data_IF_442284935376
#
_entry.id   IF_442284935376
#
_cell.length_a   1.000
_cell.length_b   1.000
_cell.length_c   1.000
_cell.angle_alpha   90.00
_cell.angle_beta   90.00
_cell.angle_gamma   90.00
#
_symmetry.space_group_name_H-M   'P 1'
#
loop_
_entity.id
_entity.type
_entity.pdbx_description
1 polymer ?
#
# COMPACT_ATOMS: atom_id res chain seq x y z
N UNK A 1 9.14 -6.18 22.48
CA UNK A 1 7.84 -6.44 21.68
C UNK A 1 7.46 -4.75 21.57
N UNK A 2 6.78 -3.97 22.54
CA UNK A 2 6.53 -3.12 22.30
C UNK A 2 7.30 -1.45 21.94
N UNK A 3 8.88 -1.51 22.07
CA UNK A 3 9.53 -0.58 21.42
C UNK A 3 9.42 -0.70 19.76
N UNK A 4 9.47 -2.36 19.68
CA UNK A 4 9.84 -2.70 18.38
C UNK A 4 8.79 -2.64 17.23
N UNK A 5 7.32 -2.22 17.72
CA UNK A 5 6.26 -1.83 17.22
C UNK A 5 5.76 -0.72 17.37
N UNK A 6 6.54 0.80 17.94
CA UNK A 6 6.27 1.82 17.95
C UNK A 6 6.30 2.87 17.02
N UNK A 7 7.42 2.54 16.59
CA UNK A 7 8.34 3.35 15.68
C UNK A 7 7.10 3.93 14.10
N UNK A 8 7.08 5.07 14.21
CA UNK A 8 6.46 5.60 12.82
C UNK A 8 7.38 5.43 11.80
N UNK A 9 6.88 5.05 10.93
CA UNK A 9 7.04 4.90 9.07
C UNK A 9 7.91 6.21 8.76
N UNK A 10 8.87 6.51 7.66
CA UNK A 10 9.27 7.79 7.37
C UNK A 10 8.41 8.33 6.93
N UNK A 11 6.94 8.59 6.27
CA UNK A 11 5.72 9.73 5.86
C UNK A 11 5.07 9.92 7.67
N UNK A 12 4.77 8.79 8.19
CA UNK A 12 4.35 9.42 9.56
C UNK A 12 5.16 10.31 10.26
N UNK A 13 6.75 9.85 10.58
CA UNK A 13 7.32 10.64 10.98
C UNK A 13 7.49 11.80 11.03
N UNK A 14 6.92 12.64 10.08
CA UNK A 14 6.72 13.98 8.76
C UNK A 14 5.50 14.55 9.07
N UNK A 15 4.60 13.76 9.64
CA UNK A 15 3.14 14.13 9.31
C UNK A 15 2.62 14.01 8.23
N UNK A 16 3.13 13.20 6.82
CA UNK A 16 2.76 13.15 5.80
C UNK A 16 1.48 12.25 5.48
N UNK A 17 1.35 11.13 6.66
CA UNK A 17 -0.11 10.33 6.64
C UNK A 17 -1.08 11.43 6.95
N UNK A 18 -1.84 11.60 6.07
CA UNK A 18 -3.33 12.62 6.71
C UNK A 18 -4.24 12.30 7.56
N UNK A 19 -4.31 12.30 8.54
CA UNK A 19 -5.91 12.44 9.31
C UNK A 19 -7.05 12.49 8.97
N UNK A 20 -8.30 12.02 9.25
CA UNK A 20 -9.18 11.59 8.52
C UNK A 20 -10.09 12.49 7.92
N UNK A 21 -10.52 13.88 9.15
CA UNK A 21 -10.73 14.50 8.80
C UNK A 21 -10.16 15.88 7.81
N UNK A 22 -9.00 15.48 7.48
CA UNK A 22 -7.82 16.06 6.30
C UNK A 22 -8.36 15.79 4.34
N UNK A 23 -9.10 16.99 4.07
CA UNK A 23 -9.84 16.81 2.69
C UNK A 23 -8.87 17.17 1.73
N UNK A 24 -7.76 17.64 2.09
CA UNK A 24 -6.64 18.84 1.25
C UNK A 24 -5.26 17.91 1.03
N UNK A 25 -5.13 17.31 0.28
CA UNK A 25 -3.37 16.88 -0.11
C UNK A 25 -2.55 17.56 0.44
N UNK A 26 -1.48 16.48 1.04
CA UNK A 26 -0.44 17.34 1.21
C UNK A 26 0.94 16.22 0.44
N UNK A 27 1.31 17.00 -0.29
CA UNK A 27 2.57 16.08 -1.41
C UNK A 27 3.62 16.79 -0.59
N UNK A 28 4.54 15.34 0.32
CA UNK A 28 5.87 15.13 1.35
C UNK A 28 6.81 14.67 0.55
N UNK A 29 8.04 15.31 0.04
CA UNK A 29 8.96 14.51 -0.68
C UNK A 29 10.12 14.04 0.32
N UNK A 30 10.82 12.81 -0.23
CA UNK A 30 12.06 12.25 0.55
C UNK A 30 12.92 11.96 -0.78
N UNK A 31 14.12 11.89 -0.52
CA UNK A 31 15.25 11.42 -1.54
C UNK A 31 15.97 12.47 -1.76
N UNK A 32 16.48 12.77 -2.91
CA UNK A 32 17.72 13.80 -3.88
C UNK A 32 16.55 15.38 -3.92
N UNK A 33 17.43 16.14 -3.40
CA UNK A 33 16.81 17.71 -3.66
C UNK A 33 16.96 18.04 -5.07
N UNK A 34 18.05 17.74 -6.05
CA UNK A 34 18.01 17.80 -7.48
C UNK A 34 17.73 16.17 -8.10
N UNK A 35 16.73 15.72 -8.38
CA UNK A 35 16.78 14.21 -8.09
C UNK A 35 16.70 14.15 -9.96
N UNK A 36 17.11 13.01 -10.48
CA UNK A 36 17.23 12.75 -11.57
C UNK A 36 15.64 12.20 -11.99
N UNK A 37 14.82 11.40 -11.24
CA UNK A 37 13.54 10.88 -11.61
C UNK A 37 12.44 11.21 -10.22
N UNK A 38 11.57 11.31 -10.41
CA UNK A 38 10.27 11.37 -9.44
C UNK A 38 9.41 10.62 -9.53
N UNK A 39 9.14 10.03 -8.39
CA UNK A 39 7.95 8.63 -8.41
C UNK A 39 6.92 9.53 -7.36
N UNK A 40 5.89 8.79 -7.32
CA UNK A 40 4.73 8.84 -5.88
C UNK A 40 4.49 7.86 -5.60
N UNK A 41 4.11 7.76 -4.10
CA UNK A 41 3.68 6.89 -3.54
C UNK A 41 2.23 7.09 -3.35
N UNK A 42 1.09 6.46 -3.47
CA UNK A 42 -0.33 7.15 -3.26
C UNK A 42 -1.12 5.95 -2.75
N UNK A 43 -1.65 6.04 -1.40
CA UNK A 43 -2.73 5.53 -0.68
C UNK A 43 -3.08 5.38 0.55
N UNK A 44 -3.33 4.87 1.22
CA UNK A 44 -4.00 4.92 2.93
C UNK A 44 -2.77 4.31 3.34
N UNK A 45 -3.33 4.12 4.87
CA UNK A 45 -2.02 4.03 6.26
C UNK A 45 -1.09 2.70 5.80
N UNK A 46 -1.28 1.50 4.85
CA UNK A 46 -0.53 0.67 4.61
C UNK A 46 0.24 1.10 3.30
N UNK A 47 0.25 1.91 2.15
CA UNK A 47 0.96 2.70 1.71
C UNK A 47 1.80 3.77 2.66
N UNK A 48 1.59 3.82 3.93
CA UNK A 48 2.72 4.64 4.65
C UNK A 48 3.89 3.65 5.21
N UNK A 49 3.25 2.43 5.39
CA UNK A 49 3.98 1.23 5.47
C UNK A 49 5.25 1.66 4.52
N UNK A 50 5.12 1.61 3.22
CA UNK A 50 6.24 1.30 2.35
C UNK A 50 7.10 2.65 2.19
N UNK A 51 6.53 3.61 2.50
CA UNK A 51 7.30 4.97 2.58
C UNK A 51 8.60 5.02 3.15
N UNK A 52 8.88 4.34 4.53
CA UNK A 52 10.35 3.99 4.64
C UNK A 52 11.27 3.08 4.14
N UNK A 53 11.20 2.21 3.18
CA UNK A 53 11.89 1.29 2.62
C UNK A 53 11.98 2.10 1.07
N UNK A 54 10.67 2.99 0.43
CA UNK A 54 10.66 3.73 -1.04
C UNK A 54 11.43 5.09 -0.66
N UNK A 55 11.40 5.28 0.49
CA UNK A 55 12.31 6.87 0.41
C UNK A 55 13.83 6.40 0.69
N UNK A 56 14.12 5.11 1.34
CA UNK A 56 15.75 4.72 1.05
C UNK A 56 15.71 4.10 -0.15
N UNK A 57 15.09 3.27 -0.90
CA UNK A 57 15.61 3.54 -2.49
C UNK A 57 15.64 4.94 -3.15
N UNK A 58 14.48 5.86 -2.67
CA UNK A 58 14.86 6.85 -3.78
C UNK A 58 16.04 7.70 -3.35
N UNK A 59 16.83 7.55 -2.30
CA UNK A 59 17.81 8.18 -1.61
C UNK A 59 19.49 7.19 -2.44
N UNK A 60 19.02 5.85 -2.50
CA UNK A 60 20.20 5.25 -3.16
C UNK A 60 20.07 5.43 -4.54
N UNK A 61 19.53 5.81 -5.75
CA UNK A 61 18.63 5.87 -6.79
C UNK A 61 19.53 7.37 -7.05
N UNK A 62 19.57 8.32 -6.29
CA UNK A 62 19.16 9.71 -6.35
C UNK A 62 17.92 10.11 -7.21
N UNK A 63 17.16 9.66 -6.89
CA UNK A 63 15.23 9.94 -7.31
C UNK A 63 14.87 10.58 -6.00
N UNK A 64 13.42 11.07 -6.61
CA UNK A 64 12.63 11.64 -5.08
C UNK A 64 11.50 11.29 -5.30
N UNK A 65 11.12 10.88 -3.94
CA UNK A 65 9.26 10.01 -4.02
C UNK A 65 8.81 11.60 -3.57
N UNK A 66 7.05 11.34 -3.90
CA UNK A 66 6.64 12.38 -3.18
C UNK A 66 5.27 11.64 -2.84
N UNK A 67 4.97 11.95 -1.67
CA UNK A 67 3.92 10.74 -1.37
C UNK A 67 2.66 11.33 -1.30
N UNK A 68 1.32 11.17 -1.17
CA UNK A 68 0.06 11.29 -1.30
C UNK A 68 -0.28 10.31 -0.21
N UNK A 69 -1.07 10.45 1.13
CA UNK A 69 -0.77 9.47 1.98
C UNK A 69 -2.31 9.70 2.68
N UNK A 70 -3.53 9.45 2.87
CA UNK A 70 -4.40 9.40 3.74
C UNK A 70 -5.09 8.08 5.03
N UNK A 71 -5.01 8.58 6.09
CA UNK A 71 -5.38 7.26 6.93
C UNK A 71 -6.77 7.20 6.41
N UNK A 72 -7.40 5.51 6.23
CA UNK A 72 -8.53 4.93 5.73
C UNK A 72 -8.89 5.03 5.05
N UNK A 73 -8.81 5.71 3.66
CA UNK A 73 -9.04 6.61 2.28
C UNK A 73 -8.70 5.43 1.32
N UNK A 74 -9.41 4.50 0.99
CA UNK A 74 -8.95 4.19 -0.39
C UNK A 74 -8.78 4.61 -1.77
N UNK A 75 -7.95 4.45 -2.70
CA UNK A 75 -7.68 4.77 -3.84
C UNK A 75 -8.69 4.58 -5.25
N UNK A 76 -9.16 3.06 -4.45
CA UNK A 76 -10.60 3.03 -5.27
C UNK A 76 -11.49 4.08 -5.23
N UNK A 77 -12.05 4.13 -5.87
CA UNK A 77 -13.72 5.66 -6.12
C UNK A 77 -14.80 5.00 -5.98
N UNK A 78 -14.50 4.82 -4.06
CA UNK A 78 -16.16 4.26 -3.53
C UNK A 78 -16.10 4.76 -2.59
N UNK A 79 -17.21 5.14 -2.19
CA UNK A 79 -17.47 5.61 -0.54
C UNK A 79 -17.16 4.35 0.42
N UNK A 80 -16.17 5.62 0.98
CA UNK A 80 -15.42 4.91 2.22
C UNK A 80 -16.38 4.95 3.77
N UNK A 81 -17.14 4.16 4.43
CA UNK A 81 -17.28 4.54 5.98
C UNK A 81 -16.38 4.56 6.52
N UNK A 82 -15.95 5.38 7.00
CA UNK A 82 -14.93 5.49 8.50
C UNK A 82 -15.29 5.79 9.99
N UNK A 83 -15.06 4.28 10.52
CA UNK A 83 -15.92 3.88 11.71
C UNK A 83 -15.44 5.26 12.68
N UNK A 84 -14.41 5.63 12.89
CA UNK A 84 -14.01 6.19 14.04
C UNK A 84 -15.05 7.78 13.99
N UNK A 85 -14.95 8.49 12.58
CA UNK A 85 -16.21 9.45 12.46
C UNK A 85 -18.05 8.74 12.17
N UNK A 86 -17.78 7.39 12.27
CA UNK A 86 -19.40 7.04 11.84
C UNK A 86 -20.51 7.47 10.85
N UNK A 87 -19.37 7.55 9.86
CA UNK A 87 -20.43 7.98 8.45
C UNK A 87 -19.16 7.37 7.37
N UNK A 88 -20.14 7.90 6.17
CA UNK A 88 -18.98 8.03 4.71
C UNK A 88 -18.44 8.96 4.93
N UNK A 89 -16.93 9.04 3.92
CA UNK A 89 -15.87 10.00 4.77
C UNK A 89 -16.10 10.95 3.08
N UNK A 90 -16.36 11.62 3.21
CA UNK A 90 -16.82 13.59 1.71
C UNK A 90 -15.24 13.48 2.22
N UNK A 91 -14.71 13.54 2.73
CA UNK A 91 -13.26 14.28 3.26
C UNK A 91 -12.26 13.30 2.45
N UNK A 92 -12.62 11.94 2.39
CA UNK A 92 -12.09 11.03 1.57
C UNK A 92 -12.26 10.82 0.31
N UNK A 93 -13.45 11.14 -0.36
CA UNK A 93 -13.40 11.35 -1.74
C UNK A 93 -13.22 12.70 -2.06
N UNK A 94 -12.76 14.09 -1.44
CA UNK A 94 -12.45 15.00 -1.89
C UNK A 94 -10.94 15.10 -1.77
N UNK A 95 -10.21 14.44 -1.07
CA UNK A 95 -8.37 14.18 -0.81
C UNK A 95 -8.49 13.37 -2.21
N UNK A 96 -9.19 12.50 -2.32
CA UNK A 96 -8.81 11.29 -3.52
C UNK A 96 -8.80 12.02 -4.84
N UNK A 97 -9.52 12.59 -4.86
CA UNK A 97 -10.06 13.54 -6.42
C UNK A 97 -9.05 14.20 -6.59
N UNK A 98 -8.20 15.49 -5.19
CA UNK A 98 -7.16 16.30 -5.44
C UNK A 98 -6.17 15.80 -5.26
N UNK A 99 -5.73 14.82 -4.63
CA UNK A 99 -4.45 13.90 -4.84
C UNK A 99 -4.38 13.57 -6.30
N UNK A 100 -4.93 12.59 -6.92
CA UNK A 100 -5.07 12.40 -8.56
C UNK A 100 -4.97 13.10 -9.15
N UNK A 101 -5.77 14.89 -9.41
CA UNK A 101 -5.27 15.79 -10.27
C UNK A 101 -3.69 16.01 -9.91
N UNK A 102 -3.27 16.60 -8.79
CA UNK A 102 -2.12 16.66 -7.96
C UNK A 102 -0.96 15.82 -8.89
N UNK A 103 -1.57 14.52 -8.90
CA UNK A 103 -0.32 13.45 -9.01
C UNK A 103 -0.32 14.11 -10.67
N UNK A 104 -1.33 13.91 -11.39
CA UNK A 104 -1.61 14.37 -12.54
C UNK A 104 -0.78 15.64 -13.24
N UNK A 105 -1.20 16.96 -12.62
CA UNK A 105 0.01 18.16 -12.73
C UNK A 105 1.33 17.73 -12.35
N UNK A 106 1.90 17.22 -11.42
CA UNK A 106 3.23 16.36 -11.05
C UNK A 106 3.49 16.12 -12.25
N UNK A 107 2.99 14.82 -12.94
CA UNK A 107 3.75 14.26 -14.04
C UNK A 107 5.26 13.64 -13.27
N UNK A 108 5.04 12.66 -12.49
CA UNK A 108 5.83 11.68 -12.17
C UNK A 108 6.04 10.50 -13.58
N UNK A 109 7.18 10.12 -13.51
CA UNK A 109 7.98 9.06 -13.88
C UNK A 109 6.84 7.24 -14.00
N UNK A 110 5.96 7.28 -12.63
CA UNK A 110 6.08 6.24 -12.34
C UNK A 110 4.93 6.58 -10.46
N UNK A 111 3.71 6.19 -10.66
CA UNK A 111 2.94 6.15 -9.45
C UNK A 111 2.73 4.87 -9.03
N UNK A 112 3.71 4.64 -7.51
CA UNK A 112 3.00 3.07 -6.97
C UNK A 112 1.73 3.46 -5.96
N UNK A 113 1.08 2.47 -6.05
CA UNK A 113 -0.23 2.43 -5.88
C UNK A 113 -0.55 1.35 -4.16
N UNK A 114 -0.51 1.43 -3.47
CA UNK A 114 -0.61 0.75 -2.20
C UNK A 114 -2.26 0.86 -1.49
N UNK A 115 -3.24 -0.21 -1.07
CA UNK A 115 -4.16 0.91 -0.24
C UNK A 115 -4.65 -1.25 0.25
N UNK A 116 -5.12 -0.79 1.42
CA UNK A 116 -5.85 -1.71 2.38
C UNK A 116 -7.06 -2.36 1.70
N UNK A 117 -7.09 -3.00 0.72
CA UNK A 117 -7.82 -3.58 -0.18
C UNK A 117 -8.89 -4.65 0.66
N UNK A 118 -8.33 -5.35 1.22
CA UNK A 118 -8.96 -6.15 2.37
C UNK A 118 -9.86 -5.56 3.05
N UNK A 119 -9.67 -4.11 3.62
CA UNK A 119 -10.38 -3.56 4.42
C UNK A 119 -11.38 -2.94 4.62
N UNK A 120 -11.69 -2.96 2.54
CA UNK A 120 -12.28 -2.14 2.04
C UNK A 120 -13.64 -3.07 1.68
N UNK A 121 -13.15 -4.07 1.35
CA UNK A 121 -14.19 -5.35 0.75
C UNK A 121 -14.73 -6.26 1.67
N UNK A 122 -16.16 -6.54 1.60
CA UNK A 122 -17.01 -7.43 2.28
C UNK A 122 -16.14 -8.68 2.40
N UNK A 123 -15.82 -9.29 3.47
CA UNK A 123 -14.90 -10.21 3.79
C UNK A 123 -14.39 -10.51 5.63
N UNK A 124 -13.75 -11.37 5.60
CA UNK A 124 -13.24 -11.64 7.20
C UNK A 124 -11.71 -10.54 7.64
N UNK A 125 -11.61 -10.12 6.85
CA UNK A 125 -10.63 -8.84 7.34
C UNK A 125 -11.18 -7.65 7.52
N UNK A 126 -12.18 -7.01 6.74
CA UNK A 126 -12.97 -5.97 6.91
C UNK A 126 -13.66 -6.01 8.35
N UNK A 127 -13.38 -4.84 8.72
CA UNK A 127 -14.03 -4.47 10.50
C UNK A 127 -15.30 -3.62 9.89
N UNK A 128 -15.23 -3.35 8.45
CA UNK A 128 -16.82 -2.31 8.18
C UNK A 128 -18.03 -2.93 7.91
N UNK A 129 -17.92 -4.29 7.79
CA UNK A 129 -18.95 -5.09 8.40
C UNK A 129 -20.09 -5.04 7.24
N UNK A 130 -21.43 -4.44 7.19
CA UNK A 130 -22.46 -3.88 6.27
C UNK A 130 -22.14 -2.93 5.77
N UNK A 131 -21.04 -1.71 5.94
CA UNK A 131 -20.48 -0.57 5.13
C UNK A 131 -19.37 -0.99 4.23
N UNK A 132 -18.80 -2.52 4.52
CA UNK A 132 -17.90 -2.63 3.30
C UNK A 132 -18.60 -2.47 2.22
N UNK A 133 -18.06 -2.38 0.81
CA UNK A 133 -17.93 -2.74 -0.59
C UNK A 133 -18.20 -4.20 -0.78
N UNK A 134 -18.97 -4.31 -2.29
CA UNK A 134 -18.38 -5.64 -2.81
C UNK A 134 -17.25 -5.68 -3.93
N UNK A 135 -17.20 -6.97 -3.90
CA UNK A 135 -15.75 -6.96 -4.48
C UNK A 135 -15.63 -6.39 -6.25
N UNK A 136 -17.08 -6.56 -6.66
CA UNK A 136 -17.26 -5.70 -8.22
C UNK A 136 -17.09 -4.22 -8.00
N UNK A 137 -17.78 -3.40 -7.12
CA UNK A 137 -17.75 -2.11 -7.16
C UNK A 137 -16.38 -2.09 -6.66
N UNK A 138 -15.56 -2.24 -5.51
CA UNK A 138 -14.30 -1.66 -5.47
C UNK A 138 -13.46 -2.04 -6.51
N UNK A 139 -13.63 -2.81 -7.36
CA UNK A 139 -12.71 -3.13 -8.66
C UNK A 139 -13.38 -2.10 -9.71
N UNK A 140 -13.99 -2.12 -9.83
CA UNK A 140 -14.76 -0.55 -10.54
C UNK A 140 -14.24 0.40 -10.30
N UNK A 141 -13.88 0.95 -9.05
CA UNK A 141 -13.60 2.24 -8.00
C UNK A 141 -12.13 2.52 -8.27
N UNK A 142 -11.46 0.86 -8.22
CA UNK A 142 -9.70 1.23 -8.83
C UNK A 142 -9.28 1.16 -9.81
N UNK A 143 -10.03 0.59 -10.60
CA UNK A 143 -10.04 1.15 -12.43
C UNK A 143 -10.39 2.74 -12.62
N UNK A 144 -11.07 3.43 -12.05
CA UNK A 144 -11.86 4.44 -12.17
C UNK A 144 -10.15 5.32 -12.35
N UNK A 145 -9.68 4.98 -10.83
CA UNK A 145 -8.35 5.67 -10.50
C UNK A 145 -7.18 5.49 -11.68
N UNK A 146 -6.98 4.12 -11.52
CA UNK A 146 -6.08 3.88 -12.31
C UNK A 146 -5.92 4.66 -13.72
N UNK A 147 -7.01 4.16 -14.38
CA UNK A 147 -7.71 5.37 -15.72
C UNK A 147 -7.29 6.51 -15.58
N UNK A 148 -7.27 7.41 -14.72
CA UNK A 148 -7.46 8.63 -14.63
C UNK A 148 -5.91 8.87 -14.56
N UNK A 149 -5.12 8.33 -13.79
CA UNK A 149 -3.77 8.52 -14.17
C UNK A 149 -2.95 7.82 -15.24
N UNK A 150 -3.55 6.49 -16.21
CA UNK A 150 -3.31 6.43 -17.23
C UNK A 150 -3.68 7.50 -18.32
N UNK A 151 -4.96 7.81 -18.17
CA UNK A 151 -5.03 9.14 -19.34
C UNK A 151 -3.90 10.08 -19.31
N UNK A 152 -3.20 10.51 -18.79
CA UNK A 152 -2.43 11.20 -18.44
C UNK A 152 -1.06 10.58 -18.96
N UNK A 153 -0.71 9.43 -19.30
CA UNK A 153 0.25 9.15 -19.82
C UNK A 153 1.72 8.62 -18.33
N UNK A 154 0.73 8.51 -17.29
CA UNK A 154 1.68 8.14 -15.99
C UNK A 154 1.58 6.46 -15.89
N UNK A 155 2.79 5.88 -15.89
CA UNK A 155 2.69 4.82 -15.13
C UNK A 155 1.93 4.45 -14.05
N UNK A 156 1.49 2.93 -13.94
CA UNK A 156 1.26 2.84 -12.64
C UNK A 156 1.56 1.33 -12.08
N UNK A 157 2.43 1.22 -10.87
CA UNK A 157 2.97 -0.62 -10.13
C UNK A 157 1.77 -0.17 -9.26
N UNK A 158 0.52 -1.28 -9.13
CA UNK A 158 -0.08 -1.78 -8.23
C UNK A 158 0.64 -2.54 -7.41
N UNK A 159 0.95 -2.32 -6.27
CA UNK A 159 1.33 -3.31 -5.69
C UNK A 159 0.20 -4.03 -4.49
N UNK A 160 -0.04 -5.32 -4.46
CA UNK A 160 -0.92 -5.98 -3.50
C UNK A 160 -0.49 -5.73 -1.78
N UNK A 161 -1.33 -5.48 -1.42
CA UNK A 161 -0.96 -5.06 -0.03
C UNK A 161 -0.54 -6.26 0.67
N UNK A 162 0.12 -5.81 2.15
CA UNK A 162 0.94 -6.82 3.05
C UNK A 162 -0.14 -8.28 3.57
N UNK A 163 0.21 -9.63 3.54
CA UNK A 163 -1.01 -10.29 4.32
C UNK A 163 -1.22 -9.75 5.35
N UNK A 164 -2.34 -10.28 5.87
CA UNK A 164 -3.28 -9.69 6.64
C UNK A 164 -2.92 -10.61 7.86
N UNK A 165 -2.55 -10.67 9.30
CA UNK A 165 -2.73 -12.03 10.13
C UNK A 165 -4.18 -12.01 10.70
N UNK A 166 -4.24 -12.97 10.75
CA UNK A 166 -5.69 -13.42 11.66
C UNK A 166 -5.94 -13.11 13.34
N UNK A 167 -5.00 -12.46 13.82
CA UNK A 167 -4.86 -12.15 14.71
C UNK A 167 -3.99 -10.66 15.54
N UNK A 168 -4.26 -9.58 15.85
CA UNK A 168 -3.27 -8.47 16.78
C UNK A 168 -1.91 -9.19 17.00
N UNK A 169 -1.14 -8.98 16.02
CA UNK A 169 0.40 -10.00 16.22
C UNK A 169 1.14 -9.39 17.88
N UNK A 170 0.90 -8.44 17.92
CA UNK A 170 1.84 -7.73 19.29
C UNK A 170 1.12 -8.48 20.59
N UNK A 171 -0.17 -8.07 20.60
CA UNK A 171 -1.22 -9.17 21.37
C UNK A 171 -0.86 -10.37 21.56
N UNK A 172 -0.83 -11.09 20.77
CA UNK A 172 -0.20 -12.52 20.28
C UNK A 172 0.75 -12.81 20.78
N UNK A 173 2.09 -12.26 20.37
CA UNK A 173 3.45 -12.66 20.78
C UNK A 173 3.54 -12.33 22.18
N UNK A 174 3.15 -11.23 22.97
CA UNK A 174 2.74 -10.92 24.32
C UNK A 174 2.34 -12.10 25.14
N UNK A 175 0.90 -13.39 24.36
CA UNK A 175 0.49 -13.78 25.19
C UNK A 175 1.59 -15.63 25.28
N UNK A 176 2.56 -15.50 23.88
CA UNK A 176 2.89 -16.67 23.99
C UNK A 176 4.24 -16.25 24.67
N UNK A 177 5.01 -15.30 24.63
CA UNK A 177 6.14 -14.83 26.04
C UNK A 177 5.47 -15.22 27.05
N UNK A 178 4.50 -14.82 27.65
CA UNK A 178 4.02 -14.77 28.90
C UNK A 178 3.62 -16.68 29.38
N UNK A 179 3.18 -17.25 28.35
CA UNK A 179 2.56 -18.49 28.61
C UNK A 179 4.12 -19.39 28.15
N UNK A 180 5.31 -19.19 28.12
CA UNK A 180 6.55 -19.90 27.48
C UNK A 180 6.07 -20.55 26.31
N UNK A 181 5.10 -20.46 25.10
CA UNK A 181 4.90 -20.99 24.06
C UNK A 181 5.61 -20.09 22.85
N UNK A 182 5.84 -21.29 21.73
CA UNK A 182 6.88 -20.22 20.83
C UNK A 182 6.34 -19.37 20.16
N UNK A 183 6.83 -18.94 18.95
CA UNK A 183 6.50 -17.15 18.54
C UNK A 183 5.28 -17.65 17.36
N UNK A 184 5.61 -19.14 16.71
CA UNK A 184 4.89 -19.51 15.96
C UNK A 184 3.87 -20.07 16.28
N UNK A 185 2.97 -19.97 17.09
CA UNK A 185 1.87 -20.04 17.77
C UNK A 185 1.23 -18.83 17.23
N UNK A 186 1.95 -17.73 16.92
CA UNK A 186 1.28 -16.35 16.19
C UNK A 186 1.21 -16.41 14.63
N UNK A 187 1.48 -17.19 13.49
CA UNK A 187 2.14 -17.47 12.72
C UNK A 187 0.36 -17.75 11.93
N UNK A 188 -0.18 -17.06 10.55
CA UNK A 188 -1.42 -17.30 9.95
C UNK A 188 -1.02 -18.09 9.00
N UNK A 189 -2.11 -18.83 8.51
CA UNK A 189 -2.03 -19.78 7.75
C UNK A 189 -2.04 -18.98 6.28
N UNK A 190 -0.99 -19.51 5.40
CA UNK A 190 -1.18 -18.00 4.14
C UNK A 190 -2.42 -17.69 3.56
N UNK A 191 -3.34 -19.13 3.33
CA UNK A 191 -4.78 -19.21 2.84
C UNK A 191 -5.67 -18.36 3.30
N UNK A 192 -5.52 -17.74 4.77
CA UNK A 192 -6.12 -16.82 5.61
C UNK A 192 -5.33 -15.54 5.01
N UNK A 193 -4.33 -15.44 5.67
CA UNK A 193 -3.42 -14.02 5.12
C UNK A 193 -3.13 -13.55 3.49
N UNK A 194 -3.56 -14.44 2.94
CA UNK A 194 -3.78 -13.94 1.32
C UNK A 194 -4.70 -14.37 0.63
N UNK A 195 -5.45 -13.49 0.53
CA UNK A 195 -7.07 -13.41 -0.14
C UNK A 195 -6.77 -13.49 -1.71
N UNK A 196 -6.82 -14.82 -1.95
CA UNK A 196 -6.52 -14.82 -3.56
C UNK A 196 -7.79 -14.28 -4.52
N UNK A 197 -9.12 -14.84 -4.01
CA UNK A 197 -10.15 -13.51 -4.91
C UNK A 197 -9.75 -12.11 -4.90
N UNK A 198 -9.02 -11.27 -3.63
CA UNK A 198 -8.99 -10.18 -4.25
C UNK A 198 -7.29 -10.10 -4.85
N UNK A 199 -6.36 -10.86 -4.66
CA UNK A 199 -5.65 -10.79 -4.96
C UNK A 199 -5.87 -10.90 -6.74
N UNK A 200 -6.31 -11.73 -7.52
CA UNK A 200 -7.06 -11.98 -8.69
C UNK A 200 -7.74 -10.60 -9.17
N UNK A 201 -8.53 -10.16 -8.38
CA UNK A 201 -9.29 -9.04 -8.66
C UNK A 201 -8.42 -8.11 -9.32
N UNK A 202 -7.54 -7.36 -8.43
CA UNK A 202 -6.76 -6.29 -8.10
C UNK A 202 -5.55 -6.94 -9.60
N UNK A 203 -5.22 -8.20 -9.88
CA UNK A 203 -4.65 -8.65 -11.03
C UNK A 203 -5.46 -8.16 -12.19
N UNK A 204 -6.70 -8.76 -12.22
CA UNK A 204 -7.34 -8.16 -13.80
C UNK A 204 -7.57 -7.10 -13.69
N UNK A 205 -8.23 -6.09 -12.20
CA UNK A 205 -7.97 -4.41 -13.12
C UNK A 205 -6.50 -3.78 -13.85
N UNK A 206 -5.24 -4.79 -13.15
CA UNK A 206 -4.21 -3.42 -13.63
C UNK A 206 -4.37 -4.02 -14.69
N UNK A 207 -4.16 -5.49 -15.48
CA UNK A 207 -4.51 -6.06 -16.72
C UNK A 207 -5.86 -5.30 -17.54
N UNK A 208 -7.08 -4.68 -17.67
CA UNK A 208 -7.83 -4.12 -18.06
C UNK A 208 -7.18 -2.93 -18.12
N UNK A 209 -5.84 -1.85 -17.64
CA UNK A 209 -5.77 -0.75 -17.73
C UNK A 209 -4.27 -0.72 -18.29
N UNK A 210 -4.67 -0.13 -19.51
CA UNK A 210 -2.99 -0.21 -20.35
C UNK A 210 -1.88 0.38 -19.36
N UNK A 211 -0.39 0.29 -19.30
CA UNK A 211 0.10 1.11 -18.36
C UNK A 211 0.05 0.54 -16.88
N UNK A 212 -1.01 -0.02 -16.50
CA UNK A 212 -0.85 -0.35 -14.85
C UNK A 212 0.14 -1.64 -15.03
N UNK A 213 0.86 -2.08 -13.84
CA UNK A 213 1.51 -3.38 -13.50
C UNK A 213 1.60 -3.21 -12.54
N UNK A 214 0.63 -5.05 -12.75
CA UNK A 214 0.68 -5.90 -11.16
C UNK A 214 1.57 -6.09 -10.16
N UNK A 215 1.87 -6.08 -8.90
CA UNK A 215 3.52 -6.38 -7.94
C UNK A 215 2.71 -7.28 -6.96
N UNK A 216 3.27 -8.57 -6.62
CA UNK A 216 2.64 -9.49 -5.44
C UNK A 216 3.85 -9.78 -4.51
N UNK A 217 3.66 -9.18 -3.64
CA UNK A 217 5.22 -9.13 -2.62
C UNK A 217 4.89 -10.49 -1.59
N UNK A 218 3.62 -11.10 -1.41
CA UNK A 218 3.91 -12.20 -0.53
C UNK A 218 4.43 -13.29 -0.13
N UNK A 219 5.33 -13.26 -1.21
CA UNK A 219 6.20 -14.64 -1.08
C UNK A 219 7.32 -13.98 0.30
N UNK A 220 7.70 -12.66 0.30
CA UNK A 220 8.51 -11.79 1.09
C UNK A 220 8.48 -12.26 2.76
N UNK A 221 6.91 -11.87 2.50
CA UNK A 221 6.20 -12.35 4.05
C UNK A 221 5.82 -13.69 4.34
N UNK A 222 5.62 -14.86 3.69
CA UNK A 222 5.12 -15.77 3.52
C UNK A 222 6.00 -16.85 3.41
N UNK A 223 6.18 -17.94 3.87
CA UNK A 223 6.44 -18.89 3.30
C UNK A 223 5.45 -19.93 2.66
N UNK A 224 5.88 -21.33 1.93
CA UNK A 224 4.25 -21.65 1.40
C UNK A 224 3.22 -22.25 1.90
N UNK A 225 3.17 -22.14 3.24
CA UNK A 225 1.75 -22.70 4.01
C UNK A 225 1.41 -21.71 5.22
N UNK A 226 2.57 -20.80 5.81
CA UNK A 226 2.05 -19.93 6.53
C UNK A 226 2.86 -18.44 6.42
N UNK A 227 2.10 -17.43 6.74
CA UNK A 227 3.19 -16.29 7.29
C UNK A 227 3.47 -15.68 8.60
N UNK A 228 4.73 -16.16 8.80
CA UNK A 228 4.83 -15.71 10.40
C UNK A 228 4.91 -14.46 10.99
N UNK A 229 4.71 -14.16 12.30
CA UNK A 229 4.59 -12.79 12.92
C UNK A 229 5.99 -12.56 13.58
N UNK A 230 7.00 -13.01 13.02
CA UNK A 230 8.68 -13.06 13.39
C UNK A 230 9.24 -13.41 12.31
N UNK A 231 9.89 -12.65 11.31
CA UNK A 231 10.79 -13.21 10.34
C UNK A 231 11.93 -12.52 10.41
N UNK A 232 13.14 -13.31 10.61
CA UNK A 232 14.86 -12.60 10.96
C UNK A 232 14.91 -11.98 12.30
N UNK A 233 13.88 -12.36 13.23
CA UNK A 233 14.03 -12.14 14.55
C UNK A 233 13.15 -10.53 14.83
N UNK A 234 12.82 -10.44 13.35
CA UNK A 234 12.02 -9.00 13.43
C UNK A 234 10.37 -9.18 13.72
N UNK A 235 9.47 -8.22 14.18
CA UNK A 235 8.18 -8.62 14.70
C UNK A 235 7.94 -7.94 13.21
N UNK A 236 7.08 -8.97 12.61
CA UNK A 236 6.70 -8.14 11.24
C UNK A 236 5.10 -7.28 11.38
N UNK A 237 4.26 -7.26 12.31
CA UNK A 237 3.41 -6.43 11.92
C UNK A 237 3.49 -5.86 13.95
N UNK A 238 3.04 -4.80 13.93
CA UNK A 238 2.63 -3.76 15.04
C UNK A 238 1.50 -3.52 15.48
N UNK A 239 0.08 -4.12 15.01
CA UNK A 239 -1.02 -4.55 15.09
C UNK A 239 -1.84 -5.77 14.13
N UNK A 240 -2.88 -5.21 14.19
CA UNK A 240 -3.77 -6.60 13.41
C UNK A 240 -3.43 -6.59 11.91
N UNK A 241 -2.80 -5.41 11.09
CA UNK A 241 -2.58 -5.38 9.80
C UNK A 241 -1.65 -4.44 9.14
N UNK A 242 -0.47 -3.94 9.90
CA UNK A 242 0.12 -2.94 9.92
C UNK A 242 1.33 -2.98 10.24
N UNK A 243 2.32 -3.19 9.17
CA UNK A 243 3.27 -3.65 9.69
C UNK A 243 4.51 -3.04 10.66
N UNK A 244 5.70 -3.35 11.13
CA UNK A 244 6.63 -2.69 11.72
C UNK A 244 7.46 -1.68 10.58
N UNK A 245 7.88 -0.69 11.27
CA UNK A 245 8.74 0.25 10.68
C UNK A 245 10.38 -0.83 10.75
N UNK A 246 10.50 -1.19 11.34
CA UNK A 246 11.99 -2.72 11.66
C UNK A 246 12.08 -3.52 10.49
N UNK A 247 10.61 -3.99 10.23
CA UNK A 247 10.39 -4.84 9.32
C UNK A 247 10.42 -4.05 7.46
N UNK A 248 9.54 -3.44 7.67
CA UNK A 248 9.32 -2.54 6.26
C UNK A 248 10.95 -2.03 5.84
N UNK A 249 11.91 -1.62 6.86
CA UNK A 249 13.32 -1.23 6.44
C UNK A 249 14.03 -2.30 5.49
N UNK A 250 13.78 -3.72 6.21
CA UNK A 250 14.38 -4.66 5.25
C UNK A 250 13.81 -4.84 3.81
N UNK A 251 12.69 -4.67 3.34
CA UNK A 251 12.11 -4.79 2.09
C UNK A 251 13.31 -3.90 1.23
N UNK A 252 13.92 -2.91 1.58
CA UNK A 252 14.36 -1.84 0.70
C UNK A 252 15.24 -2.95 -0.52
N UNK A 253 16.00 -3.07 -0.09
CA UNK A 253 16.53 -4.37 -1.22
C UNK A 253 15.91 -4.72 -2.30
N UNK A 254 14.53 -5.51 -1.67
CA UNK A 254 13.90 -7.05 -2.55
C UNK A 254 12.73 -5.70 -2.94
N UNK A 255 12.53 -4.24 -3.04
CA UNK A 255 11.87 -3.78 -3.75
C UNK A 255 12.42 -3.05 -5.07
N UNK A 256 13.81 -2.72 -4.26
CA UNK A 256 14.74 -1.93 -5.24
C UNK A 256 14.88 -3.22 -6.66
N UNK A 257 15.09 -4.59 -6.04
CA UNK A 257 15.33 -5.74 -7.52
C UNK A 257 14.17 -5.55 -8.69
N UNK A 258 12.93 -5.39 -7.62
CA UNK A 258 11.50 -5.75 -8.39
C UNK A 258 11.11 -4.71 -8.73
N UNK A 259 11.35 -3.35 -8.28
CA UNK A 259 10.75 -1.97 -8.63
C UNK A 259 11.71 -1.24 -9.56
N UNK A 260 12.76 -1.16 -9.50
CA UNK A 260 13.76 -0.78 -10.45
C UNK A 260 13.72 -0.82 -12.02
N UNK A 261 13.27 -2.42 -12.16
CA UNK A 261 13.18 -2.51 -13.70
C UNK A 261 12.06 -2.16 -14.45
N UNK A 262 11.00 -2.27 -13.46
CA UNK A 262 9.34 -1.48 -14.04
C UNK A 262 9.74 0.25 -14.11
N UNK A 263 10.88 1.12 -13.02
CA UNK A 263 10.18 2.37 -13.31
C UNK A 263 11.51 2.68 -14.20
N UNK A 264 12.20 1.89 -14.57
CA UNK A 264 13.31 2.05 -15.65
C UNK A 264 13.13 1.62 -17.15
N UNK A 265 12.27 0.90 -17.12
CA UNK A 265 11.54 0.53 -18.81
C UNK A 265 10.64 2.05 -18.83
N UNK A 266 11.38 2.25 -20.18
CA UNK A 266 10.45 3.25 -20.78
C UNK A 266 9.33 2.63 -21.17
N UNK A 267 7.63 3.45 -21.10
CA UNK A 267 6.81 3.10 -21.40
C UNK A 267 7.28 2.73 -23.23
N UNK A 268 7.18 1.58 -23.98
CA UNK A 268 7.32 1.78 -25.48
C UNK A 268 5.65 2.10 -25.82
N UNK A 269 5.98 3.47 -26.15
CA UNK A 269 4.76 4.02 -26.77
C UNK A 269 4.91 3.20 -27.93
N UNK A 270 3.58 2.15 -28.49
CA UNK A 270 3.64 1.37 -29.77
C UNK A 270 3.45 2.97 -30.86
N UNK A 271 4.35 3.60 -30.93
CA UNK A 271 4.01 4.41 -32.19
C UNK A 271 3.48 3.07 -33.63
N UNK A 272 1.96 3.16 -33.79
CA UNK A 272 1.70 2.17 -34.67
C UNK A 272 1.93 3.40 -35.73
N UNK A 273 2.32 2.60 -37.19
CA UNK A 273 2.27 3.85 -38.46
C UNK A 273 0.82 4.20 -38.92
N UNK A 274 1.18 5.48 -38.78
CA UNK A 274 0.43 6.84 -39.77
C UNK A 274 0.40 6.26 -41.33
N UNK A 275 -0.23 5.45 -41.68
CA UNK A 275 -0.77 5.36 -43.37
C UNK A 275 -2.30 5.83 -43.25
#
# INVERSE_FOLDING_TARGET
IFESTSLPSAASSRGCLLEFTDANPVGCSFGAGSPSKTFVLLGDSHADEWSTPLAALADSEGWRMVTYLKSSCAVAKIPVFNIRLHRISSECAIWRSQALDSIVRLGPAAVIVVEFSSGYIQGPHSDLGEHAVDLTTWSAGLENSLRQLQAAGIPVILVRDSPTPATNIRNCLSYADWRGVPESHCATPRSLAVSSTITDAERSVAEAVPGVRFVDFSSIFCDRTSCPAVRGGIIVYRDRDHLTTSYAKNLAQPLKELLLPMMNSEATASAGPLQ
#
